data_IF_140674623404
#
_entry.id   IF_140674623404
#
_cell.length_a   1.000
_cell.length_b   1.000
_cell.length_c   1.000
_cell.angle_alpha   90.00
_cell.angle_beta   90.00
_cell.angle_gamma   90.00
#
_symmetry.space_group_name_H-M   'P 1'
#
loop_
_entity.id
_entity.type
_entity.pdbx_description
1 polymer ?
#
# COMPACT_ATOMS: atom_id res chain seq x y z
N UNK A 1 -10.39 -6.35 -20.84
CA UNK A 1 -10.83 -5.08 -20.63
C UNK A 1 -10.55 -4.09 -19.27
N UNK A 2 -11.30 -4.46 -18.25
CA UNK A 2 -11.24 -3.62 -17.30
C UNK A 2 -9.90 -4.31 -16.61
N UNK A 3 -9.43 -5.48 -16.49
CA UNK A 3 -8.14 -5.57 -15.66
C UNK A 3 -6.66 -4.72 -16.38
N UNK A 4 -6.76 -4.88 -18.17
CA UNK A 4 -5.95 -4.61 -19.08
C UNK A 4 -6.00 -2.83 -18.48
N UNK A 5 -7.27 -2.14 -18.63
CA UNK A 5 -7.01 -0.84 -18.47
C UNK A 5 -6.73 -0.37 -16.82
N UNK A 6 -6.90 -1.58 -15.75
CA UNK A 6 -6.02 -1.07 -14.74
C UNK A 6 -4.94 -1.23 -14.69
N UNK A 7 -4.33 -2.11 -15.13
CA UNK A 7 -2.93 -2.08 -15.73
C UNK A 7 -2.24 -1.06 -16.24
N UNK A 8 -3.25 -0.31 -17.43
CA UNK A 8 -2.53 0.78 -18.04
C UNK A 8 -2.78 2.08 -16.80
N UNK A 9 -2.62 1.79 -15.54
CA UNK A 9 -2.95 3.01 -14.95
C UNK A 9 -4.56 3.82 -15.60
N UNK A 10 -5.05 3.54 -16.04
CA UNK A 10 -7.09 4.27 -16.43
C UNK A 10 -7.79 3.35 -14.99
N UNK A 11 -7.97 3.84 -14.48
CA UNK A 11 -8.69 2.91 -13.37
C UNK A 11 -9.85 3.48 -13.15
N UNK A 12 -10.25 4.99 -13.67
CA UNK A 12 -12.16 4.92 -14.16
C UNK A 12 -12.54 4.14 -15.51
N UNK A 13 -11.51 3.99 -16.17
CA UNK A 13 -11.87 2.64 -17.57
C UNK A 13 -12.02 1.25 -17.04
N UNK A 14 -11.17 1.05 -15.96
CA UNK A 14 -11.14 -0.23 -15.61
C UNK A 14 -12.48 -0.46 -14.45
N UNK A 15 -12.84 0.92 -13.91
CA UNK A 15 -14.03 0.50 -12.92
C UNK A 15 -15.48 0.89 -14.29
N UNK A 16 -15.69 1.26 -15.03
CA UNK A 16 -16.49 1.80 -16.07
C UNK A 16 -16.93 0.30 -16.52
N UNK A 17 -15.82 -0.33 -16.73
CA UNK A 17 -15.74 -1.53 -18.09
C UNK A 17 -16.10 -2.79 -17.20
N UNK A 18 -15.49 -2.51 -15.61
CA UNK A 18 -15.72 -3.70 -14.60
C UNK A 18 -17.06 -3.68 -14.25
N UNK A 19 -18.03 -2.43 -14.07
CA UNK A 19 -19.61 -1.69 -13.94
C UNK A 19 -20.24 -2.54 -14.86
N UNK A 20 -20.13 -2.11 -16.09
CA UNK A 20 -20.96 -3.20 -17.71
C UNK A 20 -20.94 -4.59 -17.63
N UNK A 21 -19.55 -5.43 -17.25
CA UNK A 21 -19.65 -6.35 -16.79
C UNK A 21 -20.37 -7.21 -15.92
N UNK A 22 -20.59 -6.25 -14.56
CA UNK A 22 -21.48 -6.22 -13.36
C UNK A 22 -22.68 -6.65 -13.78
N UNK A 23 -23.05 -5.35 -14.80
CA UNK A 23 -24.61 -5.31 -15.42
C UNK A 23 -24.91 -6.39 -15.83
N UNK A 24 -24.18 -7.07 -17.35
CA UNK A 24 -24.43 -7.65 -17.73
C UNK A 24 -24.49 -9.26 -17.35
N UNK A 25 -23.56 -9.16 -16.39
CA UNK A 25 -24.02 -10.86 -15.49
C UNK A 25 -25.34 -10.43 -14.14
N UNK A 26 -26.07 -9.14 -13.85
CA UNK A 26 -27.35 -9.25 -13.50
C UNK A 26 -28.32 -9.55 -14.21
N UNK A 27 -28.00 -8.87 -15.86
CA UNK A 27 -29.04 -8.91 -16.46
C UNK A 27 -29.38 -10.24 -16.94
N UNK A 28 -27.80 -11.28 -16.89
CA UNK A 28 -28.43 -12.65 -17.28
C UNK A 28 -28.53 -14.03 -15.98
N UNK A 29 -28.44 -13.01 -15.10
CA UNK A 29 -29.02 -14.09 -13.96
C UNK A 29 -27.83 -14.44 -13.23
N UNK A 30 -26.57 -14.45 -13.12
CA UNK A 30 -25.47 -15.40 -12.73
C UNK A 30 -25.28 -14.92 -11.33
N UNK A 31 -25.99 -13.74 -10.84
CA UNK A 31 -25.79 -13.80 -9.31
C UNK A 31 -26.91 -14.99 -8.51
N UNK A 32 -27.67 -15.79 -9.43
CA UNK A 32 -28.68 -16.27 -8.93
C UNK A 32 -28.07 -18.11 -9.31
N UNK A 33 -28.13 -18.45 -8.18
CA UNK A 33 -27.53 -20.30 -8.30
C UNK A 33 -28.36 -20.88 -8.88
N UNK A 34 -29.74 -20.81 -9.24
CA UNK A 34 -30.78 -21.32 -9.80
C UNK A 34 -30.27 -21.19 -11.28
N UNK A 35 -29.67 -20.51 -11.76
CA UNK A 35 -28.99 -19.93 -12.94
C UNK A 35 -27.46 -20.82 -13.36
N UNK A 36 -26.58 -20.16 -12.54
CA UNK A 36 -25.52 -21.13 -12.48
C UNK A 36 -25.79 -22.75 -12.44
N UNK A 37 -26.73 -23.16 -11.81
CA UNK A 37 -26.48 -24.66 -11.53
C UNK A 37 -27.77 -25.43 -12.98
N UNK A 38 -28.07 -24.21 -13.66
CA UNK A 38 -29.04 -24.78 -14.68
C UNK A 38 -28.02 -25.37 -15.82
N UNK A 39 -28.63 -26.40 -16.61
CA UNK A 39 -27.55 -27.22 -17.74
C UNK A 39 -28.23 -26.37 -18.72
N UNK A 40 -26.84 -26.21 -19.48
CA UNK A 40 -26.57 -25.83 -21.04
C UNK A 40 -26.07 -27.06 -21.80
N UNK A 41 -27.12 -26.96 -23.16
CA UNK A 41 -27.28 -27.92 -23.55
C UNK A 41 -26.24 -27.91 -24.97
N UNK A 42 -25.26 -28.70 -25.48
CA UNK A 42 -24.34 -28.62 -26.94
C UNK A 42 -25.30 -28.79 -27.89
N UNK A 43 -24.85 -28.26 -29.27
CA UNK A 43 -25.81 -28.51 -30.14
C UNK A 43 -26.47 -30.20 -30.56
N UNK A 44 -25.08 -31.00 -30.32
CA UNK A 44 -25.76 -32.54 -29.82
C UNK A 44 -26.70 -32.90 -29.07
N UNK A 45 -27.59 -31.89 -28.01
CA UNK A 45 -28.22 -32.10 -26.95
C UNK A 45 -27.74 -32.90 -25.88
N UNK A 46 -26.29 -33.13 -25.56
CA UNK A 46 -25.26 -33.35 -24.53
C UNK A 46 -24.95 -31.92 -23.33
N UNK A 47 -24.78 -32.72 -22.19
CA UNK A 47 -24.68 -31.22 -21.16
C UNK A 47 -23.36 -30.56 -21.51
N UNK A 48 -23.28 -29.45 -21.74
CA UNK A 48 -22.15 -28.84 -22.00
C UNK A 48 -21.52 -28.35 -20.50
N UNK A 49 -20.79 -29.11 -20.11
CA UNK A 49 -20.17 -28.72 -18.18
C UNK A 49 -19.37 -27.54 -18.55
N UNK A 50 -18.47 -27.26 -20.00
CA UNK A 50 -17.61 -26.52 -19.52
C UNK A 50 -18.32 -25.36 -19.56
N UNK A 51 -19.43 -24.90 -20.30
CA UNK A 51 -20.21 -23.45 -20.33
C UNK A 51 -20.67 -23.37 -19.42
N UNK A 52 -21.13 -24.45 -18.38
CA UNK A 52 -21.90 -24.09 -16.72
C UNK A 52 -20.65 -23.90 -15.75
N UNK A 53 -19.66 -24.22 -16.30
CA UNK A 53 -18.13 -23.50 -15.00
C UNK A 53 -18.36 -22.19 -15.36
N UNK A 54 -17.89 -21.62 -16.78
CA UNK A 54 -17.46 -20.83 -17.33
C UNK A 54 -18.55 -20.20 -16.69
N UNK A 55 -19.68 -20.03 -17.12
CA UNK A 55 -21.13 -19.34 -16.51
C UNK A 55 -20.81 -18.71 -14.99
N UNK A 56 -20.40 -19.81 -13.98
CA UNK A 56 -19.86 -19.20 -12.97
C UNK A 56 -18.63 -18.63 -12.42
N UNK A 57 -17.55 -19.39 -13.34
CA UNK A 57 -16.17 -18.50 -13.12
C UNK A 57 -16.23 -17.01 -13.80
N UNK A 58 -17.45 -16.36 -14.90
CA UNK A 58 -17.73 -15.16 -15.05
C UNK A 58 -17.89 -14.32 -13.85
N UNK A 59 -19.16 -14.81 -13.43
CA UNK A 59 -20.19 -14.18 -11.89
C UNK A 59 -18.35 -13.62 -11.07
N UNK A 60 -17.97 -14.92 -10.83
CA UNK A 60 -16.72 -14.50 -9.64
C UNK A 60 -15.29 -13.98 -10.19
N UNK A 61 -15.42 -13.75 -11.42
CA UNK A 61 -14.13 -12.79 -11.95
C UNK A 61 -14.86 -11.55 -11.81
N UNK A 62 -16.13 -11.36 -12.38
CA UNK A 62 -16.75 -9.67 -12.04
C UNK A 62 -17.45 -8.98 -10.91
N UNK A 63 -16.53 -10.50 -9.62
CA UNK A 63 -16.84 -10.17 -8.17
C UNK A 63 -15.53 -9.47 -7.88
N UNK A 64 -14.39 -10.17 -8.46
CA UNK A 64 -13.20 -9.94 -7.82
C UNK A 64 -12.28 -8.36 -8.33
N UNK A 65 -13.21 -8.15 -9.71
CA UNK A 65 -12.80 -6.95 -10.37
C UNK A 65 -13.19 -5.90 -9.86
N UNK A 66 -14.94 -6.07 -9.48
CA UNK A 66 -15.54 -5.07 -9.03
C UNK A 66 -14.84 -4.57 -7.43
N UNK A 67 -14.01 -5.89 -6.39
CA UNK A 67 -13.51 -4.88 -5.61
C UNK A 67 -12.45 -4.22 -5.28
N UNK A 68 -11.65 -5.23 -6.53
CA UNK A 68 -10.24 -4.43 -6.77
C UNK A 68 -10.46 -3.16 -7.44
N UNK A 69 -10.81 -3.09 -8.57
CA UNK A 69 -10.94 -1.69 -9.01
C UNK A 69 -11.58 -0.53 -7.88
N UNK A 70 -12.67 -0.98 -7.30
CA UNK A 70 -13.23 0.17 -5.79
C UNK A 70 -12.36 0.17 -4.75
N UNK A 71 -11.15 -0.43 -4.84
CA UNK A 71 -10.58 -0.54 -3.69
C UNK A 71 -9.30 1.24 -3.66
N UNK A 72 -9.04 1.97 -2.54
CA UNK A 72 -8.98 2.81 -2.74
C UNK A 72 -9.01 4.70 -2.91
N UNK A 73 -9.93 4.22 -4.16
CA UNK A 73 -10.51 4.88 -5.36
C UNK A 73 -11.74 5.84 -4.37
N UNK A 74 -12.40 5.78 -3.56
CA UNK A 74 -13.62 6.22 -2.83
C UNK A 74 -14.76 5.74 -4.01
N UNK A 75 -14.37 4.85 -5.12
CA UNK A 75 -15.31 4.58 -5.73
C UNK A 75 -16.38 3.58 -5.30
N UNK A 76 -17.46 3.28 -5.46
CA UNK A 76 -18.67 2.38 -4.99
C UNK A 76 -18.76 1.71 -5.61
N UNK A 77 -18.94 -0.06 -5.07
CA UNK A 77 -18.84 -1.47 -5.72
C UNK A 77 -20.27 -1.72 -6.65
N UNK A 78 -20.18 -2.36 -7.48
CA UNK A 78 -21.57 -2.24 -8.04
C UNK A 78 -22.34 -3.93 -7.57
N UNK A 79 -21.49 -4.78 -7.10
CA UNK A 79 -21.93 -6.10 -6.68
C UNK A 79 -21.91 -5.84 -5.27
N UNK A 80 -23.18 -5.93 -4.65
CA UNK A 80 -24.02 -6.00 -3.10
C UNK A 80 -23.27 -7.85 -3.35
N UNK A 81 -23.11 -8.56 -2.37
CA UNK A 81 -23.35 -9.84 -2.10
C UNK A 81 -24.41 -10.15 -1.33
N UNK A 82 -25.18 -9.26 -0.68
CA UNK A 82 -26.26 -9.61 -0.25
C UNK A 82 -27.53 -9.59 -0.93
N UNK A 83 -27.30 -9.94 -2.56
CA UNK A 83 -28.06 -9.73 -3.57
C UNK A 83 -27.88 -10.49 -4.25
N UNK A 84 -26.54 -11.68 -3.73
CA UNK A 84 -26.57 -13.09 -4.84
C UNK A 84 -26.33 -13.85 -3.52
N UNK A 85 -27.04 -15.10 -4.17
CA UNK A 85 -26.96 -16.91 -3.75
C UNK A 85 -25.69 -17.54 -4.44
N UNK A 86 -24.97 -17.08 -5.49
CA UNK A 86 -24.20 -17.39 -5.85
C UNK A 86 -23.14 -18.65 -5.27
N UNK A 87 -22.84 -19.64 -5.11
CA UNK A 87 -21.97 -20.71 -4.86
C UNK A 87 -20.55 -20.80 -5.29
N UNK A 88 -19.46 -20.19 -4.47
CA UNK A 88 -18.10 -20.25 -5.50
C UNK A 88 -18.00 -21.76 -5.72
N UNK A 89 -17.16 -21.70 -6.72
CA UNK A 89 -16.46 -22.92 -7.89
C UNK A 89 -16.27 -24.36 -6.83
N UNK A 90 -17.07 -25.46 -7.51
CA UNK A 90 -16.59 -26.93 -6.76
C UNK A 90 -14.72 -27.08 -7.53
N UNK A 91 -14.64 -27.86 -6.86
CA UNK A 91 -13.72 -28.84 -7.62
C UNK A 91 -13.80 -29.47 -9.12
N UNK A 92 -14.44 -30.09 -9.19
CA UNK A 92 -15.04 -30.47 -10.61
C UNK A 92 -14.49 -29.37 -11.74
N UNK A 93 -15.92 -27.95 -11.70
CA UNK A 93 -15.33 -26.92 -12.64
C UNK A 93 -14.23 -26.52 -12.52
N UNK A 94 -13.42 -26.34 -11.35
CA UNK A 94 -11.81 -25.82 -11.45
C UNK A 94 -10.72 -26.75 -12.18
N UNK A 95 -11.13 -28.10 -12.36
CA UNK A 95 -10.59 -29.25 -13.11
C UNK A 95 -11.02 -29.14 -14.37
N UNK A 96 -12.21 -28.72 -14.95
CA UNK A 96 -12.65 -28.46 -16.21
C UNK A 96 -11.71 -27.79 -16.72
N UNK A 97 -11.73 -26.35 -16.04
CA UNK A 97 -11.65 -25.15 -16.51
C UNK A 97 -9.96 -24.52 -16.19
N UNK A 98 -9.15 -25.88 -16.36
CA UNK A 98 -7.69 -25.26 -16.15
C UNK A 98 -7.22 -25.11 -17.31
N UNK A 99 -6.44 -24.20 -17.57
CA UNK A 99 -5.74 -23.55 -18.74
C UNK A 99 -4.53 -24.33 -19.11
N UNK A 100 -4.32 -25.09 -20.10
CA UNK A 100 -3.10 -26.56 -19.95
C UNK A 100 -1.63 -25.71 -19.62
N UNK A 101 -1.73 -24.21 -20.49
CA UNK A 101 -0.53 -23.59 -19.92
C UNK A 101 0.00 -22.94 -19.10
N UNK A 102 -1.53 -22.73 -18.35
CA UNK A 102 -0.86 -22.10 -17.18
C UNK A 102 -0.91 -23.25 -15.96
N UNK A 103 -1.14 -24.55 -16.20
CA UNK A 103 -1.09 -25.68 -14.80
C UNK A 103 0.37 -26.60 -15.55
N UNK A 104 1.20 -25.83 -15.06
CA UNK A 104 2.47 -26.30 -15.48
C UNK A 104 2.99 -25.55 -13.63
N UNK A 105 4.76 -25.93 -13.47
CA UNK A 105 5.08 -25.38 -12.21
C UNK A 105 6.17 -24.81 -13.12
N UNK A 106 6.74 -23.62 -11.60
CA UNK A 106 7.30 -22.66 -12.02
C UNK A 106 8.42 -22.51 -13.13
N UNK A 107 8.73 -24.42 -13.78
CA UNK A 107 9.52 -24.46 -14.48
C UNK A 107 8.89 -24.75 -16.16
N UNK A 108 7.49 -24.75 -16.04
CA UNK A 108 6.99 -25.00 -16.92
C UNK A 108 6.40 -26.32 -17.09
N UNK A 109 6.86 -27.29 -16.26
CA UNK A 109 5.91 -28.86 -16.69
C UNK A 109 5.35 -29.00 -16.34
N UNK A 110 4.15 -29.65 -16.80
CA UNK A 110 2.85 -30.11 -16.26
C UNK A 110 2.56 -30.90 -15.10
N UNK A 111 1.86 -30.62 -14.22
CA UNK A 111 1.80 -31.07 -13.00
C UNK A 111 0.67 -32.15 -12.88
N UNK A 112 0.24 -33.12 -11.87
CA UNK A 112 -0.79 -33.84 -12.20
C UNK A 112 -1.48 -34.00 -10.95
N UNK A 113 -1.13 -33.97 -9.89
CA UNK A 113 -1.85 -33.54 -9.03
C UNK A 113 -1.11 -31.99 -8.25
N UNK A 114 -2.05 -31.41 -8.10
CA UNK A 114 -2.20 -29.91 -8.04
C UNK A 114 -2.29 -29.27 -6.30
N UNK A 115 -0.96 -29.34 -5.64
CA UNK A 115 -1.26 -29.06 -3.93
C UNK A 115 -1.83 -27.99 -3.47
N UNK A 116 -2.49 -27.04 -4.07
CA UNK A 116 -3.07 -25.69 -4.60
C UNK A 116 -4.61 -26.25 -5.11
N UNK A 117 -5.30 -27.34 -5.58
CA UNK A 117 -6.35 -27.16 -6.29
C UNK A 117 -7.43 -26.39 -4.87
N UNK A 118 -8.15 -25.97 -6.02
CA UNK A 118 -9.60 -25.07 -5.38
C UNK A 118 -9.23 -23.88 -4.10
N UNK A 119 -8.42 -23.67 -4.36
CA UNK A 119 -7.77 -22.21 -3.16
C UNK A 119 -8.77 -21.14 -3.92
N UNK A 120 -8.98 -20.76 -5.42
CA UNK A 120 -9.52 -20.14 -5.57
C UNK A 120 -11.04 -19.62 -4.91
N UNK A 121 -11.54 -20.93 -4.21
CA UNK A 121 -12.60 -20.51 -3.59
C UNK A 121 -12.76 -19.78 -2.06
N UNK A 122 -11.35 -19.97 -1.46
CA UNK A 122 -10.83 -19.24 -0.17
C UNK A 122 -10.01 -17.66 -0.72
N UNK A 123 -10.03 -17.61 -2.08
CA UNK A 123 -9.26 -16.57 -2.13
C UNK A 123 -10.56 -15.59 -2.55
N UNK A 124 -11.47 -15.73 -2.91
CA UNK A 124 -13.41 -15.31 -3.38
C UNK A 124 -13.73 -14.79 -1.81
N UNK A 125 -13.65 -15.97 -0.91
CA UNK A 125 -14.01 -15.60 0.33
C UNK A 125 -13.38 -14.49 1.12
N UNK A 126 -11.93 -14.42 0.70
CA UNK A 126 -11.32 -13.58 1.04
C UNK A 126 -11.28 -11.81 0.77
N UNK A 127 -11.82 -11.71 -0.16
CA UNK A 127 -11.83 -10.88 -1.74
C UNK A 127 -13.05 -10.16 -1.48
N UNK A 128 -14.19 -11.04 -0.78
CA UNK A 128 -15.65 -10.31 -0.45
C UNK A 128 -15.03 -9.77 0.75
N UNK A 129 -14.67 -10.40 1.58
CA UNK A 129 -14.40 -9.44 3.30
C UNK A 129 -13.33 -7.83 2.56
N UNK A 130 -12.69 -8.22 1.90
CA UNK A 130 -12.00 -7.06 1.60
C UNK A 130 -12.81 -6.02 0.83
N UNK A 131 -13.58 -6.15 0.02
CA UNK A 131 -14.50 -5.01 -0.03
C UNK A 131 -15.45 -4.78 0.45
N UNK A 132 -15.79 -5.60 1.75
CA UNK A 132 -16.70 -4.87 3.02
C UNK A 132 -15.66 -3.96 3.82
N UNK A 133 -14.25 -4.22 3.82
CA UNK A 133 -13.33 -3.27 4.59
C UNK A 133 -13.42 -1.95 3.77
N UNK A 134 -12.91 -1.90 2.42
CA UNK A 134 -12.86 -1.35 1.75
C UNK A 134 -14.43 -0.34 1.50
N UNK A 135 -15.63 -0.76 1.82
CA UNK A 135 -17.10 0.01 1.31
C UNK A 135 -16.66 0.55 2.91
N UNK A 136 -17.00 -0.09 3.84
CA UNK A 136 -16.87 0.56 5.48
C UNK A 136 -15.57 1.62 5.54
N UNK A 137 -14.44 1.79 5.46
CA UNK A 137 -13.27 2.32 5.05
C UNK A 137 -13.84 4.02 4.43
N UNK A 138 -14.72 3.92 3.36
CA UNK A 138 -15.05 4.70 1.72
C UNK A 138 -15.99 5.35 2.62
N UNK A 139 -16.93 4.60 3.33
CA UNK A 139 -18.39 5.60 4.03
C UNK A 139 -17.70 6.52 5.50
N UNK A 140 -16.57 5.99 6.12
CA UNK A 140 -16.24 6.71 7.24
C UNK A 140 -15.31 7.89 6.77
N UNK A 141 -14.65 7.75 5.88
CA UNK A 141 -13.67 8.86 5.09
C UNK A 141 -15.03 9.98 4.58
N UNK A 142 -15.97 9.62 3.54
CA UNK A 142 -16.88 10.65 3.20
C UNK A 142 -17.49 11.67 4.34
N UNK A 143 -18.24 10.77 5.78
CA UNK A 143 -18.38 11.62 6.56
C UNK A 143 -17.84 12.17 7.74
N UNK A 144 -15.98 12.06 7.54
CA UNK A 144 -15.65 13.27 7.84
C UNK A 144 -15.23 14.39 6.97
N UNK A 145 -15.33 14.42 5.68
CA UNK A 145 -15.91 15.81 5.02
C UNK A 145 -16.93 16.48 5.35
N UNK A 146 -17.77 15.95 5.94
CA UNK A 146 -18.88 16.54 6.47
C UNK A 146 -18.92 16.45 8.10
N UNK A 147 -17.91 16.55 8.42
CA UNK A 147 -17.41 16.46 10.04
C UNK A 147 -16.33 16.87 10.50
N UNK A 148 -15.95 18.05 10.47
CA UNK A 148 -14.36 18.49 11.00
C UNK A 148 -13.76 17.31 11.29
N UNK A 149 -12.65 16.77 10.34
CA UNK A 149 -11.06 16.98 10.28
C UNK A 149 -10.75 15.62 11.40
N UNK A 150 -11.17 14.49 12.03
CA UNK A 150 -10.62 13.83 12.73
C UNK A 150 -11.34 12.40 12.28
N UNK A 151 -10.72 11.27 12.22
CA UNK A 151 -10.45 9.76 12.13
C UNK A 151 -11.69 9.80 13.42
N UNK A 152 -13.13 9.26 13.80
CA UNK A 152 -13.58 8.88 14.90
C UNK A 152 -12.91 7.17 15.39
N UNK A 153 -11.35 7.33 15.61
CA UNK A 153 -10.88 6.20 16.28
C UNK A 153 -10.42 6.11 17.52
N UNK A 154 -11.52 5.76 18.50
CA UNK A 154 -11.36 3.81 18.30
C UNK A 154 -12.16 3.21 17.83
N UNK A 155 -12.46 2.08 17.69
CA UNK A 155 -13.41 1.68 16.65
C UNK A 155 -14.80 0.99 17.67
N UNK A 156 -15.49 1.33 16.45
CA UNK A 156 -17.35 0.88 16.36
C UNK A 156 -17.01 -0.60 16.68
N UNK A 157 -18.55 -1.62 16.65
CA UNK A 157 -19.57 -2.62 16.45
C UNK A 157 -18.75 -2.72 15.30
N UNK A 158 -19.01 -2.17 14.05
CA UNK A 158 -19.14 -2.46 13.10
C UNK A 158 -17.57 -2.81 12.64
N UNK A 159 -16.38 -2.07 12.97
CA UNK A 159 -15.21 -2.61 13.04
C UNK A 159 -14.90 -3.73 13.52
N UNK A 160 -15.35 -4.00 14.61
CA UNK A 160 -14.79 -5.60 15.22
C UNK A 160 -15.61 -6.25 14.35
N UNK A 161 -16.43 -6.46 13.90
CA UNK A 161 -17.07 -7.81 13.13
C UNK A 161 -16.34 -8.04 12.15
N UNK A 162 -15.70 -6.68 11.05
CA UNK A 162 -14.75 -7.06 10.00
C UNK A 162 -13.89 -7.60 10.46
N UNK A 163 -13.40 -7.08 11.50
CA UNK A 163 -11.80 -7.79 12.00
C UNK A 163 -12.35 -9.37 12.33
N UNK A 164 -12.92 -9.25 13.17
CA UNK A 164 -13.66 -10.91 13.56
C UNK A 164 -13.43 -11.60 11.99
N UNK A 165 -14.28 -11.43 11.48
CA UNK A 165 -14.39 -11.81 9.77
C UNK A 165 -12.59 -11.67 8.66
N UNK A 166 -11.92 -11.09 9.19
CA UNK A 166 -10.61 -11.66 8.19
C UNK A 166 -9.89 -12.40 9.27
N UNK A 167 -9.72 -12.33 10.61
CA UNK A 167 -8.85 -13.22 11.34
C UNK A 167 -9.58 -14.58 11.28
N UNK A 168 -10.96 -14.94 11.29
CA UNK A 168 -11.40 -15.79 11.32
C UNK A 168 -11.51 -16.79 9.61
N UNK A 169 -11.23 -15.57 8.60
CA UNK A 169 -10.71 -16.50 7.12
C UNK A 169 -9.42 -16.94 7.84
N UNK A 170 -8.25 -16.51 8.21
CA UNK A 170 -6.93 -17.05 8.76
C UNK A 170 -7.18 -18.36 8.77
N UNK A 171 -7.39 -18.06 10.80
CA UNK A 171 -8.12 -19.13 11.33
C UNK A 171 -8.80 -20.81 10.67
N UNK A 172 -9.49 -20.42 9.72
CA UNK A 172 -10.46 -21.61 9.07
C UNK A 172 -10.03 -21.86 7.81
N UNK A 173 -8.57 -21.28 7.56
CA UNK A 173 -7.57 -21.81 6.24
C UNK A 173 -7.12 -23.50 6.53
N UNK A 174 -7.35 -24.40 5.90
CA UNK A 174 -6.98 -25.85 5.72
C UNK A 174 -5.09 -25.60 5.93
N UNK A 175 -4.76 -26.93 6.71
CA UNK A 175 -3.30 -26.50 7.20
C UNK A 175 -2.69 -26.54 5.86
N UNK A 176 -2.79 -26.92 4.56
CA UNK A 176 -2.37 -26.55 3.29
C UNK A 176 -2.64 -25.68 2.40
N UNK A 177 -3.54 -24.68 2.82
CA UNK A 177 -3.45 -23.10 2.97
C UNK A 177 -2.73 -22.32 3.55
N UNK A 178 -2.69 -22.77 4.45
CA UNK A 178 -1.91 -21.23 5.42
C UNK A 178 -0.78 -20.76 5.29
N UNK A 179 -0.17 -19.60 5.00
CA UNK A 179 0.92 -19.20 4.65
C UNK A 179 2.28 -19.45 5.91
N UNK A 180 2.99 -20.23 5.68
CA UNK A 180 4.15 -20.70 6.04
C UNK A 180 5.05 -21.51 5.29
N UNK A 181 6.43 -21.18 6.10
CA UNK A 181 7.55 -21.37 5.08
C UNK A 181 7.51 -22.78 4.34
N UNK A 182 6.98 -23.43 5.03
CA UNK A 182 6.81 -25.15 5.26
C UNK A 182 6.17 -25.51 3.93
N UNK A 183 4.93 -24.68 3.62
CA UNK A 183 3.60 -24.68 3.06
C UNK A 183 4.61 -24.24 1.43
N UNK A 184 5.18 -22.93 1.53
CA UNK A 184 5.63 -22.11 0.44
C UNK A 184 6.72 -23.05 -0.08
N UNK A 185 7.39 -23.86 0.35
CA UNK A 185 8.55 -25.10 -0.17
C UNK A 185 7.62 -26.08 -0.20
N UNK A 186 6.70 -26.77 -0.29
CA UNK A 186 6.23 -27.45 -0.89
C UNK A 186 5.10 -27.10 -1.81
N UNK A 187 4.47 -26.39 -1.79
CA UNK A 187 4.10 -25.65 -3.00
C UNK A 187 4.50 -25.17 -4.67
N UNK A 188 5.79 -24.77 -4.04
CA UNK A 188 6.79 -23.81 -4.99
C UNK A 188 6.96 -25.67 -5.78
N UNK A 189 6.87 -27.22 -5.39
CA UNK A 189 7.34 -27.82 -6.21
C UNK A 189 6.28 -28.41 -6.79
N UNK A 190 4.74 -28.84 -5.90
CA UNK A 190 3.49 -29.51 -6.63
C UNK A 190 2.64 -28.53 -6.60
N UNK A 191 2.64 -27.27 -6.64
CA UNK A 191 1.10 -26.26 -7.02
C UNK A 191 1.48 -25.85 -8.52
N UNK A 192 0.59 -25.61 -9.14
CA UNK A 192 0.43 -24.95 -10.63
C UNK A 192 0.68 -23.52 -10.35
N UNK A 193 1.54 -23.17 -11.15
CA UNK A 193 1.59 -21.39 -11.27
C UNK A 193 0.85 -20.50 -10.91
N UNK A 194 -0.56 -20.96 -11.56
CA UNK A 194 -1.45 -20.15 -11.98
C UNK A 194 -2.01 -20.22 -10.10
N UNK A 195 -2.20 -21.27 -9.57
CA UNK A 195 -2.69 -21.63 -8.18
C UNK A 195 -1.98 -21.12 -7.54
N UNK A 196 -0.45 -21.19 -7.14
CA UNK A 196 0.62 -20.84 -6.58
C UNK A 196 0.36 -18.98 -6.69
N UNK A 197 -0.10 -18.36 -8.02
CA UNK A 197 -0.14 -17.28 -7.58
C UNK A 197 -1.73 -16.61 -6.68
N UNK A 198 -2.10 -17.24 -7.06
CA UNK A 198 -4.10 -17.48 -6.40
C UNK A 198 -3.68 -17.27 -4.82
N UNK A 199 -3.13 -18.49 -4.48
CA UNK A 199 -2.67 -18.76 -3.00
C UNK A 199 -1.94 -17.12 -2.50
N UNK A 200 -0.93 -16.45 -2.77
CA UNK A 200 -0.02 -15.54 -2.55
C UNK A 200 -1.11 -14.65 -2.66
N UNK A 201 -1.72 -14.24 -4.02
CA UNK A 201 -2.48 -13.07 -3.79
C UNK A 201 -3.35 -12.95 -2.51
N UNK A 202 -4.18 -13.89 -2.71
CA UNK A 202 -5.11 -14.37 -1.25
C UNK A 202 -4.82 -13.80 0.08
N UNK A 203 -3.18 -14.32 0.47
CA UNK A 203 -2.86 -13.32 1.86
C UNK A 203 -2.23 -11.94 1.40
N UNK A 204 -1.93 -11.76 0.78
CA UNK A 204 -1.54 -10.69 0.11
C UNK A 204 -2.80 -9.35 0.29
N UNK A 205 -3.54 -10.35 -0.01
CA UNK A 205 -4.97 -9.03 -0.16
C UNK A 205 -5.43 -9.23 1.66
N UNK A 206 -5.36 -10.65 2.59
CA UNK A 206 -5.94 -10.48 3.93
C UNK A 206 -4.98 -9.13 4.54
N UNK A 207 -3.58 -9.26 4.04
CA UNK A 207 -2.56 -8.62 4.53
C UNK A 207 -3.03 -6.79 4.31
N UNK A 208 -3.69 -6.67 3.49
CA UNK A 208 -4.09 -5.49 2.81
C UNK A 208 -4.95 -5.07 3.31
N UNK A 209 -6.31 -6.13 3.73
CA UNK A 209 -7.29 -5.82 4.05
C UNK A 209 -7.49 -5.28 5.98
N UNK A 210 -6.61 -6.21 6.38
CA UNK A 210 -5.87 -5.91 8.15
C UNK A 210 -5.42 -4.77 8.05
N UNK A 211 -4.28 -4.04 7.08
CA UNK A 211 -3.72 -2.80 6.93
C UNK A 211 -4.64 -1.37 7.01
N UNK A 212 -5.52 -1.64 5.51
CA UNK A 212 -6.74 -0.65 5.71
C UNK A 212 -7.26 -0.67 7.08
N UNK A 213 -7.56 -1.60 7.50
CA UNK A 213 -8.88 -1.42 9.15
C UNK A 213 -7.90 -0.81 9.73
N UNK A 214 -6.51 -1.37 10.66
CA UNK A 214 -6.11 -1.16 11.71
C UNK A 214 -5.12 0.49 11.57
N UNK A 215 -4.91 0.52 10.52
CA UNK A 215 -3.58 1.62 10.27
C UNK A 215 -3.76 2.96 10.49
N UNK A 216 -5.08 3.49 11.05
CA UNK A 216 -5.90 4.71 11.64
C UNK A 216 -5.06 4.69 12.84
N UNK A 217 -4.85 3.57 13.70
CA UNK A 217 -4.16 3.16 14.91
C UNK A 217 -2.53 3.86 15.30
N UNK A 218 -2.06 3.78 13.72
CA UNK A 218 -0.80 4.96 13.98
C UNK A 218 -0.52 6.08 13.99
N UNK A 219 -1.85 7.08 13.83
CA UNK A 219 -1.74 8.30 14.37
C UNK A 219 -1.84 9.05 15.50
N UNK A 220 -2.19 7.50 16.50
CA UNK A 220 -2.70 7.52 17.81
C UNK A 220 -1.38 7.16 18.90
N UNK A 221 -0.19 7.05 18.04
CA UNK A 221 1.20 5.85 18.48
C UNK A 221 1.55 6.43 20.11
N UNK A 222 1.56 8.37 19.74
CA UNK A 222 1.95 8.90 21.01
C UNK A 222 1.06 9.03 21.95
N UNK A 223 -0.72 9.05 21.71
CA UNK A 223 -1.15 9.57 22.70
C UNK A 223 -1.74 7.98 23.29
N UNK A 224 -1.35 6.63 23.01
CA UNK A 224 -2.03 5.74 24.12
C UNK A 224 -1.48 6.06 25.38
N UNK A 225 -0.25 6.99 25.57
CA UNK A 225 0.45 7.24 27.12
C UNK A 225 -0.75 7.85 27.90
N UNK A 226 -1.72 8.53 27.42
CA UNK A 226 -2.62 9.77 27.65
C UNK A 226 -4.18 8.97 28.09
N UNK A 227 -4.52 8.02 27.36
CA UNK A 227 -5.94 7.64 27.46
C UNK A 227 -6.12 6.68 28.49
N UNK A 228 -7.24 6.90 28.40
CA UNK A 228 -8.08 5.53 29.53
C UNK A 228 -6.97 4.17 29.10
N UNK A 229 -6.75 3.44 30.25
CA UNK A 229 -6.36 2.04 30.21
C UNK A 229 -6.75 1.35 29.52
N UNK A 230 -8.24 1.22 28.96
CA UNK A 230 -8.91 0.09 27.94
C UNK A 230 -8.58 0.95 26.29
N UNK A 231 -8.43 2.08 25.97
CA UNK A 231 -8.27 2.93 24.79
C UNK A 231 -7.25 2.25 24.58
N UNK A 232 -5.87 2.74 25.22
CA UNK A 232 -4.21 2.49 25.38
C UNK A 232 -4.32 1.12 25.12
N UNK A 233 -4.68 0.42 25.37
CA UNK A 233 -4.77 -0.93 25.28
C UNK A 233 -4.98 -1.46 24.03
N UNK A 234 -6.30 -0.95 23.33
CA UNK A 234 -6.90 -1.36 22.14
C UNK A 234 -5.97 -0.47 21.06
N UNK A 235 -5.36 0.62 21.07
CA UNK A 235 -4.60 1.59 20.44
C UNK A 235 -3.29 0.32 20.36
N UNK A 236 -2.77 -0.25 20.92
CA UNK A 236 -1.64 -0.85 21.34
C UNK A 236 -1.77 -2.60 20.50
N UNK A 237 -2.56 -2.64 20.63
CA UNK A 237 -3.36 -4.50 20.01
C UNK A 237 -3.54 -3.78 18.41
N UNK A 238 -3.87 -2.61 17.74
CA UNK A 238 -4.24 -2.34 16.38
C UNK A 238 -2.70 -2.27 15.69
N UNK A 239 -2.00 -1.69 16.75
CA UNK A 239 -0.35 -1.21 16.20
C UNK A 239 0.22 -2.52 16.04
N UNK A 240 -0.03 -3.36 17.14
CA UNK A 240 1.01 -4.64 17.20
C UNK A 240 0.13 -5.61 16.25
N UNK A 241 -0.66 -5.00 15.42
CA UNK A 241 -1.52 -5.93 14.26
C UNK A 241 -0.57 -5.05 12.87
N UNK A 242 -0.77 -4.20 12.62
CA UNK A 242 0.20 -3.68 11.17
C UNK A 242 1.04 -4.05 11.24
N UNK A 243 2.49 -4.12 12.74
CA UNK A 243 3.46 -4.86 12.60
C UNK A 243 3.62 -6.44 12.19
N UNK A 244 2.57 -7.61 12.29
CA UNK A 244 2.11 -8.66 11.89
C UNK A 244 1.84 -8.54 10.31
N UNK A 245 1.00 -7.62 10.18
CA UNK A 245 0.57 -7.69 8.85
C UNK A 245 1.80 -7.09 7.96
N UNK A 246 2.67 -5.93 7.95
CA UNK A 246 4.06 -5.68 7.31
C UNK A 246 4.86 -6.90 7.21
N UNK A 247 4.97 -7.73 8.25
CA UNK A 247 6.21 -8.77 8.14
C UNK A 247 5.67 -10.20 7.72
N UNK A 248 4.00 -10.69 7.75
CA UNK A 248 3.63 -11.28 6.64
C UNK A 248 3.78 -10.86 5.35
N UNK A 249 3.27 -9.50 5.12
CA UNK A 249 3.25 -9.25 3.71
C UNK A 249 4.82 -9.06 3.19
N UNK A 250 5.82 -8.94 3.32
CA UNK A 250 7.08 -8.64 2.95
C UNK A 250 7.56 -10.00 2.34
N UNK A 251 7.01 -11.39 3.62
CA UNK A 251 7.54 -12.77 3.14
C UNK A 251 6.96 -12.79 1.47
N UNK A 252 5.40 -12.07 1.64
CA UNK A 252 4.35 -13.01 0.85
C UNK A 252 5.23 -12.27 -0.50
N UNK A 253 5.25 -10.76 -0.15
CA UNK A 253 5.48 -9.84 -1.97
C UNK A 253 7.04 -10.21 -2.62
N UNK A 254 7.98 -10.70 -1.14
CA UNK A 254 9.31 -11.48 -1.95
C UNK A 254 8.77 -12.89 -2.39
N UNK A 255 7.83 -13.62 -1.87
CA UNK A 255 7.48 -15.09 -2.75
C UNK A 255 7.06 -14.70 -4.24
N UNK A 256 5.93 -13.82 -3.95
CA UNK A 256 5.10 -13.08 -5.24
C UNK A 256 6.52 -12.80 -6.11
N UNK A 257 7.20 -12.22 -6.30
CA UNK A 257 8.33 -11.47 -6.53
C UNK A 257 9.58 -12.84 -7.25
N UNK A 258 10.00 -13.80 -6.74
CA UNK A 258 10.98 -14.65 -6.82
C UNK A 258 9.91 -16.31 -8.03
N UNK A 259 8.74 -16.06 -7.95
CA UNK A 259 7.90 -17.29 -7.88
C UNK A 259 6.98 -16.97 -9.00
N UNK A 260 6.53 -15.52 -9.40
CA UNK A 260 5.28 -15.43 -9.96
C UNK A 260 4.80 -14.95 -11.24
N UNK A 261 6.27 -14.44 -11.81
CA UNK A 261 5.92 -13.64 -12.52
C UNK A 261 4.75 -13.01 -13.39
N UNK A 262 4.85 -13.19 -14.61
CA UNK A 262 3.54 -12.59 -15.32
C UNK A 262 2.10 -12.68 -14.45
N UNK A 263 2.24 -13.48 -13.68
CA UNK A 263 0.86 -14.59 -13.31
C UNK A 263 0.17 -13.41 -12.02
N UNK A 264 1.00 -12.47 -11.46
CA UNK A 264 0.61 -11.38 -11.00
C UNK A 264 -0.37 -10.33 -11.43
N UNK A 265 -1.31 -10.25 -10.55
CA UNK A 265 -2.58 -9.17 -11.17
C UNK A 265 -1.95 -7.77 -10.92
N UNK A 266 -2.26 -6.64 -11.90
CA UNK A 266 -1.74 -5.77 -11.74
C UNK A 266 -2.10 -4.63 -9.74
N UNK A 267 -2.85 -5.05 -9.43
CA UNK A 267 -3.44 -4.47 -8.22
C UNK A 267 -2.49 -4.78 -7.05
N UNK A 268 -1.95 -6.00 -7.34
CA UNK A 268 -0.63 -6.57 -6.48
C UNK A 268 0.78 -5.41 -6.33
N UNK A 269 1.01 -4.37 -7.49
CA UNK A 269 2.01 -3.50 -7.80
C UNK A 269 1.40 -2.58 -6.83
N UNK A 270 0.29 -2.11 -6.84
CA UNK A 270 -0.79 -1.11 -5.92
C UNK A 270 -0.34 -0.75 -4.53
N UNK A 271 -0.89 -2.49 -4.32
CA UNK A 271 -0.92 -2.99 -2.88
C UNK A 271 0.60 -2.92 -2.02
N UNK A 272 1.60 -2.99 -3.01
CA UNK A 272 3.00 -3.29 -2.74
C UNK A 272 3.27 -1.63 -2.55
N UNK A 273 3.14 -0.90 -3.30
CA UNK A 273 3.52 0.73 -3.67
C UNK A 273 2.55 1.23 -2.06
N UNK A 274 1.57 0.85 -1.95
CA UNK A 274 1.19 0.99 -0.52
C UNK A 274 1.86 0.60 0.69
N UNK A 275 2.24 -0.69 0.65
CA UNK A 275 2.92 -1.00 1.75
C UNK A 275 4.31 -0.30 2.11
N UNK A 276 4.96 -0.07 0.90
CA UNK A 276 5.95 1.01 0.62
C UNK A 276 5.82 2.38 1.43
N UNK A 277 4.80 2.80 0.87
CA UNK A 277 4.99 4.20 1.59
C UNK A 277 4.48 3.96 3.41
N UNK A 278 3.78 3.03 3.90
CA UNK A 278 3.48 2.69 5.50
C UNK A 278 4.77 2.17 6.13
N UNK A 279 6.06 1.76 4.95
CA UNK A 279 8.01 1.62 5.88
C UNK A 279 7.88 2.83 5.86
N UNK A 280 7.65 4.17 5.27
CA UNK A 280 8.18 5.37 5.66
C UNK A 280 7.73 5.85 6.77
N UNK A 281 6.81 5.62 7.56
CA UNK A 281 5.89 6.39 8.71
C UNK A 281 6.64 5.58 9.64
N UNK A 282 7.07 6.35 11.22
CA UNK A 282 8.01 6.44 12.09
C UNK A 282 7.63 5.39 12.86
N UNK A 283 6.46 4.71 13.18
CA UNK A 283 6.18 3.22 13.59
C UNK A 283 6.82 2.63 13.13
N UNK A 284 7.30 2.16 11.75
CA UNK A 284 8.55 1.21 11.46
C UNK A 284 10.05 2.01 11.20
N UNK A 285 10.02 3.07 11.69
CA UNK A 285 11.38 3.82 12.06
C UNK A 285 12.35 3.77 13.29
N UNK A 286 11.48 3.38 14.21
CA UNK A 286 12.20 3.77 15.73
C UNK A 286 13.59 3.54 16.12
N UNK A 287 13.73 1.96 15.81
CA UNK A 287 14.89 1.75 16.45
C UNK A 287 15.46 1.20 14.99
N UNK A 288 16.60 1.16 15.23
CA UNK A 288 17.66 0.67 14.31
C UNK A 288 17.52 -0.33 13.32
N UNK A 289 16.86 -1.47 14.57
CA UNK A 289 16.21 -2.64 13.66
C UNK A 289 15.36 -2.45 12.93
N UNK A 290 14.32 -1.34 13.04
CA UNK A 290 13.28 -1.25 12.86
C UNK A 290 13.28 -0.33 11.12
N UNK A 291 14.40 0.09 11.07
CA UNK A 291 14.84 1.01 9.74
C UNK A 291 15.65 0.23 8.82
N UNK A 292 16.07 -0.95 9.45
CA UNK A 292 17.35 -1.39 8.51
C UNK A 292 16.04 -2.72 8.34
N UNK A 293 15.07 -3.18 8.79
CA UNK A 293 13.99 -4.19 8.53
C UNK A 293 13.19 -3.17 7.20
N UNK A 294 12.60 -2.02 7.43
CA UNK A 294 12.03 -1.16 6.51
C UNK A 294 12.80 -0.70 5.11
N UNK A 295 14.10 -0.68 5.59
CA UNK A 295 14.68 -0.75 4.03
C UNK A 295 15.34 -1.68 3.28
N UNK A 296 15.06 -3.10 4.14
CA UNK A 296 14.89 -4.65 3.38
C UNK A 296 13.50 -4.43 2.48
N UNK A 297 12.27 -4.17 3.14
CA UNK A 297 11.39 -4.22 2.78
C UNK A 297 10.70 -3.46 1.20
N UNK A 298 11.18 -1.75 1.91
CA UNK A 298 11.21 -0.97 0.87
C UNK A 298 11.44 -1.73 -0.58
N UNK A 299 13.16 -2.28 -0.35
CA UNK A 299 13.79 -3.02 -1.61
C UNK A 299 12.93 -4.22 -2.33
N UNK A 300 12.46 -5.34 -1.24
CA UNK A 300 11.32 -5.92 -2.01
C UNK A 300 10.29 -5.60 -2.59
N UNK A 301 9.90 -4.63 -2.23
CA UNK A 301 8.71 -4.31 -2.41
C UNK A 301 8.84 -2.66 -4.15
N UNK A 302 10.00 -2.53 -4.41
CA UNK A 302 10.86 -2.23 -5.53
C UNK A 302 10.35 -2.81 -6.37
N UNK A 303 11.81 -4.13 -6.03
CA UNK A 303 11.88 -5.30 -7.07
C UNK A 303 10.58 -5.81 -7.45
N UNK A 304 9.60 -6.22 -6.81
CA UNK A 304 8.30 -6.85 -7.29
C UNK A 304 7.52 -5.72 -7.96
N UNK A 305 7.37 -4.64 -7.55
CA UNK A 305 6.58 -3.99 -8.76
C UNK A 305 8.13 -3.40 -10.20
N UNK A 306 9.08 -3.09 -9.86
CA UNK A 306 9.76 -3.10 -11.28
C UNK A 306 9.49 -4.29 -11.92
N UNK A 307 9.26 -5.30 -11.52
CA UNK A 307 9.26 -7.03 -12.15
C UNK A 307 8.34 -6.84 -12.81
N UNK A 308 7.35 -5.90 -12.52
CA UNK A 308 5.50 -5.67 -13.13
C UNK A 308 5.15 -4.97 -14.18
N UNK A 309 6.78 -4.07 -14.14
CA UNK A 309 6.24 -2.98 -14.92
C UNK A 309 6.34 -3.32 -16.70
N UNK A 310 6.95 -4.57 -17.10
CA UNK A 310 6.57 -5.32 -18.38
C UNK A 310 5.30 -5.54 -18.73
N UNK A 311 4.80 -5.75 -17.96
CA UNK A 311 3.25 -6.22 -18.12
C UNK A 311 2.22 -5.08 -18.29
N UNK A 312 2.70 -4.51 -16.67
CA UNK A 312 1.50 -3.66 -16.17
C UNK A 312 2.25 -2.24 -16.16
N UNK A 313 1.97 -1.16 -17.21
CA UNK A 313 2.16 0.30 -16.96
C UNK A 313 1.65 0.92 -15.93
N UNK A 314 0.73 0.53 -15.66
CA UNK A 314 0.62 1.25 -13.58
C UNK A 314 1.92 1.05 -12.81
N UNK A 315 2.44 -0.26 -13.09
CA UNK A 315 3.55 -0.41 -11.99
C UNK A 315 4.92 -0.07 -12.32
N UNK A 316 6.00 1.03 -13.62
CA UNK A 316 6.53 1.96 -14.14
C UNK A 316 6.39 2.83 -13.40
N UNK A 317 5.22 3.49 -12.91
CA UNK A 317 5.05 4.90 -12.45
C UNK A 317 5.67 4.60 -11.26
N UNK A 318 4.41 3.13 -10.37
CA UNK A 318 4.43 3.18 -9.03
C UNK A 318 6.27 2.69 -8.23
N UNK A 319 6.85 2.05 -9.73
CA UNK A 319 8.27 1.36 -9.03
C UNK A 319 9.39 2.65 -9.01
N UNK A 320 8.89 3.70 -10.47
CA UNK A 320 9.52 4.89 -9.97
C UNK A 320 9.32 5.70 -8.78
N UNK A 321 8.24 5.86 -8.17
CA UNK A 321 7.68 6.32 -6.92
C UNK A 321 8.12 5.82 -6.23
N UNK A 322 8.20 4.06 -5.51
CA UNK A 322 8.69 3.46 -4.72
C UNK A 322 10.60 3.27 -4.51
N UNK A 323 11.40 4.04 -5.18
CA UNK A 323 12.34 3.75 -5.42
C UNK A 323 12.80 5.47 -5.13
N UNK A 324 12.05 6.34 -5.74
CA UNK A 324 12.32 7.56 -4.38
C UNK A 324 12.02 7.62 -2.90
N UNK A 325 10.94 6.53 -2.15
CA UNK A 325 10.69 6.45 -1.03
C UNK A 325 12.10 5.40 -0.33
N UNK A 326 12.64 4.48 -1.11
CA UNK A 326 13.84 3.81 -0.93
C UNK A 326 15.09 4.76 -0.96
N UNK A 327 15.20 5.47 -1.53
CA UNK A 327 16.50 6.68 -1.37
C UNK A 327 16.35 7.50 -0.23
N UNK A 328 14.94 8.12 0.01
CA UNK A 328 14.44 9.06 0.76
C UNK A 328 14.44 8.33 1.79
N UNK A 329 14.64 7.37 2.37
CA UNK A 329 14.21 6.02 3.87
C UNK A 329 16.34 6.21 3.78
N UNK A 330 16.71 6.16 3.05
CA UNK A 330 18.40 5.64 3.40
C UNK A 330 18.97 7.16 3.73
N UNK A 331 18.56 8.04 3.07
CA UNK A 331 19.01 9.45 3.32
C UNK A 331 18.98 9.88 4.69
N UNK A 332 17.12 9.73 5.33
CA UNK A 332 16.98 10.49 6.04
C UNK A 332 17.46 9.63 7.62
N UNK A 333 18.03 8.65 7.39
CA UNK A 333 18.75 7.52 8.12
C UNK A 333 20.16 7.62 8.76
N UNK A 334 20.67 7.53 7.40
CA UNK A 334 22.21 7.63 7.21
C UNK A 334 22.84 8.71 7.86
N UNK A 335 22.47 9.78 8.40
CA UNK A 335 22.59 11.07 8.92
C UNK A 335 22.24 10.84 10.11
N UNK A 336 21.61 10.61 10.98
CA UNK A 336 20.96 10.08 11.88
C UNK A 336 22.18 8.80 12.84
N UNK A 337 22.58 8.00 11.99
CA UNK A 337 23.58 6.38 12.46
C UNK A 337 24.72 7.30 12.45
N UNK A 338 25.37 7.92 11.44
CA UNK A 338 26.80 8.72 11.71
C UNK A 338 26.67 9.73 12.65
N UNK A 339 25.55 10.15 13.14
CA UNK A 339 26.34 11.51 14.66
C UNK A 339 25.87 10.24 16.03
N UNK A 340 25.18 9.18 16.00
CA UNK A 340 25.31 8.28 16.92
C UNK A 340 26.23 7.72 17.03
N UNK A 341 27.49 7.49 15.80
CA UNK A 341 28.72 6.84 15.66
C UNK A 341 29.70 7.71 16.33
N UNK A 342 29.57 8.74 16.27
CA UNK A 342 30.57 10.06 16.99
C UNK A 342 30.21 9.93 18.30
N UNK A 343 28.68 10.31 18.19
CA UNK A 343 28.63 10.33 20.10
C UNK A 343 29.01 9.34 20.71
N UNK A 344 28.79 7.94 20.45
CA UNK A 344 29.39 6.60 20.76
C UNK A 344 30.94 6.56 21.14
N UNK A 345 31.65 7.17 20.04
CA UNK A 345 33.19 7.27 20.06
C UNK A 345 33.88 8.65 21.18
N UNK A 346 32.84 9.30 21.09
CA UNK A 346 33.29 10.53 22.33
C UNK A 346 33.01 10.13 24.17
N UNK A 347 31.98 9.09 23.97
CA UNK A 347 31.66 8.81 24.95
C UNK A 347 32.31 8.01 25.35
N UNK A 348 33.24 6.93 24.39
CA UNK A 348 34.04 5.87 24.92
C UNK A 348 35.56 6.18 24.58
N UNK A 349 35.81 7.38 24.21
CA UNK A 349 37.21 8.05 24.42
C UNK A 349 36.98 9.00 25.70
N UNK A 350 35.73 9.43 26.11
CA UNK A 350 36.07 10.38 27.69
C UNK A 350 36.01 9.37 28.75
N UNK A 351 35.68 8.07 28.62
CA UNK A 351 35.58 6.71 29.77
C UNK A 351 37.05 6.47 29.54
N UNK A 352 37.90 6.39 28.16
CA UNK A 352 39.06 6.02 28.66
C UNK A 352 40.29 7.16 28.34
N UNK A 353 39.80 8.08 28.95
CA UNK A 353 40.52 9.78 29.48
C UNK A 353 40.16 9.49 30.57
N UNK A 354 39.20 9.06 31.72
CA UNK A 354 39.50 9.11 32.95
C UNK A 354 40.47 8.03 33.74
N UNK A 355 41.14 7.21 32.88
CA UNK A 355 41.80 6.31 33.08
C UNK A 355 43.25 5.92 33.16
N UNK A 356 43.72 6.95 32.54
CA UNK A 356 44.87 7.77 32.21
C UNK A 356 45.54 8.84 32.59
N UNK A 357 45.37 8.87 33.88
CA UNK A 357 46.67 9.90 34.88
C UNK A 357 47.92 9.19 35.33
N UNK A 358 48.99 9.74 34.34
CA UNK A 358 49.89 10.50 35.54
C UNK A 358 51.54 10.40 34.23
N UNK A 359 52.61 11.15 34.60
CA UNK A 359 52.56 12.66 34.48
C UNK A 359 54.17 13.24 33.54
N UNK A 360 54.09 14.56 32.87
CA UNK A 360 54.83 14.77 32.26
C UNK A 360 56.02 14.36 31.24
N UNK A 361 56.19 15.46 30.15
CA UNK A 361 57.47 15.64 30.11
C UNK A 361 57.42 16.90 28.99
N UNK A 362 57.76 18.39 29.12
CA UNK A 362 57.76 19.45 27.98
C UNK A 362 58.45 19.01 26.94
N UNK A 363 58.05 19.73 25.39
CA UNK A 363 59.18 20.78 24.60
C UNK A 363 58.43 21.37 23.84
N UNK A 364 59.25 22.75 23.74
CA UNK A 364 57.89 23.62 23.02
C UNK A 364 57.99 23.52 21.17
N UNK A 365 57.42 24.25 20.83
CA UNK A 365 57.33 25.51 19.96
C UNK A 365 57.08 24.58 18.42
N UNK A 366 56.43 25.38 17.31
CA UNK A 366 56.27 26.34 16.64
C UNK A 366 54.76 26.51 15.30
N UNK A 367 54.53 27.85 15.25
CA UNK A 367 53.73 28.33 14.29
C UNK A 367 54.08 29.16 13.68
N UNK A 368 53.98 29.69 12.64
CA UNK A 368 52.28 30.25 11.85
C UNK A 368 52.78 30.15 10.24
N UNK A 369 51.97 30.27 9.45
CA UNK A 369 51.26 31.11 8.42
C UNK A 369 50.13 31.02 7.73
N UNK A 370 49.41 32.16 7.37
CA UNK A 370 48.00 31.58 6.47
C UNK A 370 49.56 32.79 5.27
N UNK A 371 48.16 32.79 4.08
CA UNK A 371 47.60 34.38 2.75
C UNK A 371 46.82 33.44 2.13
N UNK A 372 45.48 34.35 1.91
CA UNK A 372 45.11 34.44 0.62
C UNK A 372 45.67 35.16 -0.55
N UNK A 373 44.84 35.00 -1.50
CA UNK A 373 44.75 35.65 -2.77
C UNK A 373 43.80 35.49 -4.08
N UNK A 374 43.51 36.25 -4.51
CA UNK A 374 42.21 36.67 -5.31
C UNK A 374 42.34 36.68 -6.53
N UNK A 375 41.64 36.21 -7.71
CA UNK A 375 41.21 37.18 -8.64
C UNK A 375 41.77 36.76 -10.33
N UNK A 376 40.77 36.35 -11.30
CA UNK A 376 40.49 36.74 -12.02
C UNK A 376 40.87 36.19 -13.80
N UNK A 377 39.88 36.72 -14.67
CA UNK A 377 40.20 37.05 -16.08
C UNK A 377 40.37 35.61 -17.22
N UNK A 378 39.81 35.00 -18.22
CA UNK A 378 38.44 34.98 -18.93
C UNK A 378 39.45 35.54 -20.24
N UNK A 379 38.37 35.00 -21.55
CA UNK A 379 39.02 35.36 -23.29
C UNK A 379 39.32 34.28 -23.67
N UNK A 380 38.43 33.92 -24.73
CA UNK A 380 37.48 34.30 -25.59
C UNK A 380 37.31 33.01 -27.09
N UNK A 381 36.29 32.66 -27.92
CA UNK A 381 35.80 32.34 -29.11
C UNK A 381 36.52 30.92 -30.00
N UNK A 382 35.89 30.24 -30.49
CA UNK A 382 35.35 30.48 -32.05
C UNK A 382 34.93 29.62 -32.10
N UNK A 383 33.17 29.33 -33.09
CA UNK A 383 32.63 28.55 -33.47
C UNK A 383 33.12 28.63 -35.44
N UNK A 384 32.73 27.37 -35.73
CA UNK A 384 31.68 27.22 -36.41
C UNK A 384 30.54 26.23 -36.95
N UNK A 385 29.34 26.97 -37.63
CA UNK A 385 27.98 25.82 -37.55
C UNK A 385 27.90 25.24 -38.86
N UNK A 386 27.13 24.37 -39.35
CA UNK A 386 26.24 24.29 -40.44
C UNK A 386 24.81 23.00 -40.18
N UNK A 387 23.53 23.97 -40.09
CA UNK A 387 22.39 23.78 -40.72
C UNK A 387 21.89 22.02 -40.16
N UNK A 388 20.57 21.43 -39.98
CA UNK A 388 19.87 21.93 -40.40
C UNK A 388 18.11 22.02 -39.40
N UNK A 389 17.13 22.79 -40.48
CA UNK A 389 15.75 22.93 -40.26
C UNK A 389 15.07 21.88 -38.86
N UNK A 390 14.02 22.45 -38.72
CA UNK A 390 12.56 22.20 -38.24
C UNK A 390 11.84 22.86 -37.22
N UNK A 391 10.84 23.44 -37.51
CA UNK A 391 8.85 24.12 -36.91
C UNK A 391 9.57 24.40 -35.66
N UNK A 392 8.89 25.27 -35.06
CA UNK A 392 8.39 25.77 -33.95
C UNK A 392 7.27 25.31 -33.47
N UNK A 393 6.93 24.75 -32.13
CA UNK A 393 6.11 25.37 -31.03
C UNK A 393 6.11 25.64 -30.02
N UNK A 394 5.88 26.86 -29.61
CA UNK A 394 6.76 27.17 -28.23
C UNK A 394 5.58 26.36 -27.01
N UNK A 395 7.00 26.10 -26.56
CA UNK A 395 6.53 26.03 -24.59
C UNK A 395 6.65 26.91 -23.97
N UNK A 396 5.67 27.82 -23.10
CA UNK A 396 5.74 28.52 -22.05
C UNK A 396 5.05 27.59 -21.01
N UNK A 397 5.91 28.01 -19.72
CA UNK A 397 5.17 26.71 -19.07
C UNK A 397 3.81 27.60 -18.00
N UNK A 398 2.66 26.77 -18.15
CA UNK A 398 1.79 27.26 -17.30
C UNK A 398 2.12 26.56 -16.11
N UNK A 399 1.91 26.92 -14.83
CA UNK A 399 1.18 26.62 -13.66
C UNK A 399 -0.27 26.10 -13.67
N UNK A 400 -0.97 25.49 -12.82
CA UNK A 400 -1.78 25.89 -11.75
C UNK A 400 -2.87 26.64 -12.46
N UNK A 401 -4.30 25.46 -12.02
CA UNK A 401 -6.03 26.20 -12.40
C UNK A 401 -6.81 25.86 -13.70
N UNK A 402 -6.85 24.72 -14.07
CA UNK A 402 -8.40 24.91 -14.39
C UNK A 402 -9.33 23.52 -14.06
N UNK A 403 -10.03 23.81 -13.04
CA UNK A 403 -10.87 22.75 -12.40
C UNK A 403 -12.67 22.79 -12.71
N UNK A 404 -12.55 23.45 -13.71
CA UNK A 404 -13.99 23.59 -15.04
C UNK A 404 -14.13 23.51 -16.36
N UNK A 405 -14.16 22.30 -16.70
CA UNK A 405 -14.55 21.66 -18.17
C UNK A 405 -14.52 20.48 -17.93
N UNK A 406 -15.70 19.14 -18.04
CA UNK A 406 -16.51 18.78 -17.89
C UNK A 406 -15.64 17.57 -18.83
N UNK A 407 -14.54 17.43 -19.82
CA UNK A 407 -14.41 16.58 -20.61
C UNK A 407 -13.31 15.76 -20.11
N UNK A 408 -14.22 14.32 -19.42
CA UNK A 408 -13.73 12.97 -18.83
C UNK A 408 -12.15 12.78 -19.55
N UNK A 409 -11.40 12.98 -19.19
CA UNK A 409 -10.05 12.80 -19.58
C UNK A 409 -9.60 11.08 -18.75
N UNK A 410 -10.25 10.31 -19.85
CA UNK A 410 -9.66 8.33 -19.55
C UNK A 410 -8.69 8.22 -19.44
N UNK A 411 -7.70 9.15 -19.82
CA UNK A 411 -6.55 8.87 -19.79
C UNK A 411 -5.39 9.61 -18.78
N UNK A 412 -6.00 10.35 -17.30
CA UNK A 412 -5.73 11.04 -16.48
C UNK A 412 -5.21 9.74 -15.39
N UNK A 413 -3.92 10.09 -14.89
CA UNK A 413 -3.55 9.39 -14.10
C UNK A 413 -3.69 9.47 -12.70
N UNK A 414 -4.73 10.09 -12.23
CA UNK A 414 -5.91 10.15 -11.22
C UNK A 414 -5.59 9.46 -10.25
N UNK A 415 -5.69 8.17 -10.31
CA UNK A 415 -5.52 6.83 -9.67
C UNK A 415 -4.23 6.94 -8.91
N UNK A 416 -3.06 7.20 -9.35
CA UNK A 416 -2.37 7.59 -8.74
C UNK A 416 -1.78 8.87 -8.02
N UNK A 417 -2.92 9.58 -7.84
CA UNK A 417 -2.51 10.57 -7.17
C UNK A 417 -3.67 11.23 -6.02
N UNK A 418 -4.64 9.74 -6.09
CA UNK A 418 -5.64 9.68 -4.68
C UNK A 418 -5.18 9.02 -3.77
N UNK A 419 -3.94 10.27 -3.07
CA UNK A 419 -3.36 10.31 -1.49
C UNK A 419 -3.83 10.66 -0.79
N UNK A 420 -5.48 10.37 -0.40
CA UNK A 420 -6.28 11.09 0.34
C UNK A 420 -6.39 9.69 1.50
N UNK A 421 -5.87 8.40 1.31
CA UNK A 421 -5.79 7.43 2.06
C UNK A 421 -4.07 7.60 2.44
N UNK A 422 -3.28 7.44 1.88
CA UNK A 422 -1.56 7.07 2.18
C UNK A 422 -0.63 8.20 2.40
N UNK A 423 -1.61 9.40 1.66
CA UNK A 423 -0.48 10.48 1.28
C UNK A 423 -0.63 11.30 2.14
N UNK A 424 -1.63 11.24 3.06
CA UNK A 424 -1.97 12.49 4.30
C UNK A 424 -0.92 11.72 5.69
N UNK A 425 -0.54 10.75 5.83
CA UNK A 425 0.25 10.44 6.84
C UNK A 425 1.73 10.63 6.65
N UNK A 426 1.94 10.81 5.01
CA UNK A 426 3.22 11.34 4.83
C UNK A 426 3.61 12.45 5.07
N UNK A 427 2.54 13.44 5.02
CA UNK A 427 2.64 14.56 5.01
C UNK A 427 2.04 15.39 6.08
N UNK A 428 1.36 14.67 7.36
CA UNK A 428 1.40 15.34 8.60
C UNK A 428 2.84 14.87 9.65
N UNK A 429 3.68 13.67 9.18
CA UNK A 429 4.73 13.09 9.40
C UNK A 429 5.55 14.14 9.04
N UNK A 430 5.83 14.84 8.57
CA UNK A 430 6.86 16.40 7.97
C UNK A 430 6.30 17.57 8.40
N UNK A 431 5.06 17.77 9.22
CA UNK A 431 4.71 18.94 9.86
C UNK A 431 4.84 18.70 11.23
N UNK A 432 4.97 17.06 12.09
CA UNK A 432 5.76 16.81 13.09
C UNK A 432 7.30 16.72 13.48
N UNK A 433 8.21 16.87 12.19
CA UNK A 433 9.23 16.96 12.23
C UNK A 433 9.58 18.61 12.02
N UNK A 434 8.87 19.43 11.81
CA UNK A 434 8.95 20.87 11.91
C UNK A 434 8.96 21.32 13.41
N UNK A 435 8.38 20.62 14.19
CA UNK A 435 8.37 20.89 15.76
C UNK A 435 9.42 20.47 16.23
N UNK A 436 10.12 19.44 16.20
CA UNK A 436 11.11 18.88 16.43
C UNK A 436 12.71 19.35 16.66
N UNK A 437 12.68 20.42 16.14
CA UNK A 437 13.98 20.97 15.73
C UNK A 437 14.52 22.32 16.46
N UNK A 438 13.34 22.94 17.31
CA UNK A 438 13.79 24.02 18.67
C UNK A 438 14.47 22.82 19.62
N UNK A 439 15.61 23.51 19.49
CA UNK A 439 16.31 23.38 20.78
C UNK A 439 15.77 23.69 22.34
N UNK A 440 16.22 23.11 23.44
CA UNK A 440 15.38 23.89 24.36
C UNK A 440 16.80 24.54 25.12
N UNK A 441 16.00 26.38 24.99
CA UNK A 441 17.20 26.97 25.30
C UNK A 441 16.82 28.73 24.43
N UNK A 442 15.80 28.59 24.62
CA UNK A 442 15.68 30.68 24.17
C UNK A 442 14.25 30.79 25.34
N UNK A 443 14.60 31.79 26.30
CA UNK A 443 13.57 32.33 27.12
C UNK A 443 12.51 33.47 26.08
N UNK A 444 11.48 33.39 25.55
CA UNK A 444 11.07 34.35 25.03
C UNK A 444 10.11 35.14 26.56
N UNK A 445 10.48 36.04 27.12
CA UNK A 445 9.84 36.74 27.58
C UNK A 445 8.62 37.40 27.58
N UNK A 446 7.63 36.81 28.51
CA UNK A 446 5.93 36.95 28.29
C UNK A 446 5.85 38.52 28.28
N UNK A 447 4.94 38.98 27.76
CA UNK A 447 4.45 40.52 27.98
C UNK A 447 2.99 40.38 27.77
N UNK A 448 2.38 39.84 29.04
CA UNK A 448 0.63 39.65 29.30
C UNK A 448 0.67 41.34 29.27
N UNK A 449 -0.46 41.23 28.89
CA UNK A 449 -1.57 42.35 29.31
C UNK A 449 -3.31 42.00 29.40
N UNK A 450 -3.78 42.13 30.75
CA UNK A 450 -5.04 41.31 30.62
C UNK A 450 -6.05 41.66 30.15
N UNK A 451 -7.48 41.10 30.06
CA UNK A 451 -8.50 41.26 29.12
C UNK A 451 -9.27 41.40 30.36
N UNK A 452 -9.86 42.80 30.91
CA UNK A 452 -10.57 42.74 32.41
C UNK A 452 -12.02 41.74 31.98
N UNK A 453 -12.62 41.25 32.64
CA UNK A 453 -13.65 40.69 33.15
C UNK A 453 -14.60 41.99 33.65
N UNK A 454 -15.77 42.37 33.33
CA UNK A 454 -16.89 42.93 33.65
C UNK A 454 -18.53 42.20 33.94
N UNK A 455 -18.71 42.10 34.29
CA UNK A 455 -20.03 41.24 34.36
C UNK A 455 -20.75 42.10 35.56
N UNK A 456 -22.27 41.84 36.37
CA UNK A 456 -23.07 42.43 35.65
C UNK A 456 -24.08 43.51 35.57
N UNK A 457 -25.04 44.25 34.95
CA UNK A 457 -26.21 44.83 35.83
C UNK A 457 -27.30 45.12 35.08
N UNK A 458 -28.13 44.20 35.20
CA UNK A 458 -29.81 44.88 35.09
C UNK A 458 -30.14 46.02 35.12
N UNK A 459 -31.12 46.47 34.20
CA UNK A 459 -32.49 46.79 34.52
C UNK A 459 -33.58 47.55 33.07
N UNK A 460 -34.51 46.77 33.00
CA UNK A 460 -35.44 47.14 32.53
C UNK A 460 -36.36 48.30 31.57
N UNK A 461 -36.89 47.71 30.27
CA UNK A 461 -37.93 48.86 30.46
C UNK A 461 -38.80 49.31 28.90
N UNK A 462 -39.34 48.85 28.03
CA UNK A 462 -40.57 49.14 26.79
C UNK A 462 -39.82 49.05 25.65
#
# INVERSE_FOLDING_TARGET
MSCVEYGRASGSMSWVYGGLAVRFCQELGYHKEEVLSAPILAEDGSVDGVAIAMRRRVFWSCLLLDKLASAGTHRPQCLERSDCDAHPSSVAETILLRDPDLHTDIHGKPIVEDSLLNIIKYCMDCVEKFGEVNKYMNKNNSNKQNLSGTIAWPPVAEYRNLDMQLRSWQENLPEKFQFTQKNLEHHQRFASFQNLSIWLNSHAIWCSSMMILHRGSLAYIDQAHHGSDDLARRIKTSIETCHMCVDAAMGIFGAMKDLCGSCIMPYIGYSAYVFATLLMTSAFSRTREDREKSKRGLKILYELIEGLSPYWLACENLANATKELLFTHEKLYESTDRNSYSQEEKTNHSISSMLSQDPQSLTQSSMPYQSNFYMSASTTATQPSEFNSSSLYSQQPQTAFNYYRNDINFNSAEFLFDTELFGQVVLDSRNSFSHASLLPGQQQTNFNHPTQQQNPNTYTGM
#
